data_IF_730874546233
#
_entry.id   IF_730874546233
#
_cell.length_a   1.000
_cell.length_b   1.000
_cell.length_c   1.000
_cell.angle_alpha   90.00
_cell.angle_beta   90.00
_cell.angle_gamma   90.00
#
_symmetry.space_group_name_H-M   'P 1'
#
loop_
_entity.id
_entity.type
_entity.pdbx_description
1 polymer ?
#
# COMPACT_ATOMS: atom_id res chain seq x y z
N UNK A 1 -13.27 -12.44 -9.35
CA UNK A 1 -12.70 -11.04 -9.36
C UNK A 1 -11.64 -10.56 -8.75
N UNK A 2 -10.66 -9.75 -9.50
CA UNK A 2 -9.52 -9.30 -9.80
C UNK A 2 -9.51 -8.07 -8.89
N UNK A 3 -8.51 -8.13 -7.34
CA UNK A 3 -8.58 -7.11 -6.11
C UNK A 3 -6.80 -6.46 -6.01
N UNK A 4 -6.56 -5.51 -6.09
CA UNK A 4 -5.33 -4.51 -6.21
C UNK A 4 -5.35 -3.97 -5.27
N UNK A 5 -3.66 -3.79 -4.62
CA UNK A 5 -3.04 -3.52 -3.53
C UNK A 5 -2.14 -2.49 -4.01
N UNK A 6 -2.28 -1.51 -3.57
CA UNK A 6 -1.25 -0.10 -3.65
C UNK A 6 -0.25 -0.22 -2.04
N UNK A 7 0.96 -0.41 -2.64
CA UNK A 7 2.23 -0.61 -1.75
C UNK A 7 3.51 0.18 -2.06
N UNK A 8 4.23 0.56 -0.77
CA UNK A 8 5.90 0.13 -0.98
C UNK A 8 6.26 -0.32 0.09
N UNK A 9 7.63 -0.65 -0.19
CA UNK A 9 8.33 -1.06 1.35
C UNK A 9 9.99 -0.79 1.07
N UNK A 10 10.42 -0.56 2.43
CA UNK A 10 11.65 0.20 2.59
C UNK A 10 12.54 -0.66 3.60
N UNK A 11 13.85 -0.59 3.04
CA UNK A 11 14.73 -1.13 4.47
C UNK A 11 14.88 0.23 5.77
N UNK A 12 14.73 -0.02 6.68
CA UNK A 12 15.20 0.52 8.02
C UNK A 12 16.44 0.50 8.58
N UNK A 13 17.30 0.95 8.86
CA UNK A 13 18.86 0.51 9.21
C UNK A 13 18.24 0.12 10.69
N UNK A 14 19.32 -0.66 10.80
CA UNK A 14 19.19 -1.86 12.21
C UNK A 14 19.41 -0.98 13.48
N UNK A 15 18.87 -0.83 14.59
CA UNK A 15 19.16 -0.62 15.46
C UNK A 15 20.37 -0.70 16.31
N UNK A 16 20.90 -2.43 16.16
CA UNK A 16 21.67 -3.22 16.79
C UNK A 16 23.11 -3.03 15.31
N UNK A 17 24.18 -2.80 15.91
CA UNK A 17 25.39 -2.81 14.60
C UNK A 17 25.29 -4.41 14.62
N UNK A 18 25.09 -5.37 13.34
CA UNK A 18 25.45 -6.38 12.85
C UNK A 18 24.14 -7.46 12.80
N UNK A 19 22.90 -7.03 13.28
CA UNK A 19 21.30 -7.41 12.97
C UNK A 19 20.96 -6.74 11.40
N UNK A 20 20.02 -7.72 10.86
CA UNK A 20 19.54 -7.30 9.55
C UNK A 20 18.71 -6.27 9.65
N UNK A 21 18.95 -5.52 8.43
CA UNK A 21 17.77 -4.51 8.25
C UNK A 21 16.12 -5.03 8.83
N UNK A 22 14.73 -3.89 9.26
CA UNK A 22 13.58 -4.32 9.28
C UNK A 22 13.13 -3.93 8.07
N UNK A 23 12.18 -4.29 7.61
CA UNK A 23 11.75 -4.19 6.39
C UNK A 23 10.12 -4.13 6.66
N UNK A 24 9.94 -2.31 6.40
CA UNK A 24 8.68 -2.01 6.93
C UNK A 24 7.75 -1.85 4.99
N UNK A 25 6.64 -1.98 5.67
CA UNK A 25 5.52 -2.11 4.21
C UNK A 25 4.67 -1.13 4.91
N UNK A 26 4.35 -0.31 3.86
CA UNK A 26 3.23 0.92 3.89
C UNK A 26 2.53 0.50 3.09
N UNK A 27 1.11 1.06 3.13
CA UNK A 27 -0.23 0.99 2.06
C UNK A 27 -0.73 1.94 2.27
N UNK A 28 -1.64 1.96 1.18
CA UNK A 28 -2.94 3.09 1.42
C UNK A 28 -4.27 2.43 2.34
N UNK A 29 -4.59 3.21 3.11
CA UNK A 29 -6.28 3.19 3.32
C UNK A 29 -7.23 4.34 3.26
N UNK A 30 -8.29 3.98 3.35
CA UNK A 30 -9.50 4.85 2.52
C UNK A 30 -9.90 5.33 4.25
N UNK A 31 -9.60 6.44 4.73
CA UNK A 31 -10.68 6.93 6.43
C UNK A 31 -11.93 7.53 5.41
N UNK A 32 -12.28 7.92 4.61
CA UNK A 32 -13.32 8.11 3.99
C UNK A 32 -14.65 7.43 3.43
N UNK A 33 -15.86 8.16 4.03
CA UNK A 33 -17.01 7.52 3.36
C UNK A 33 -17.33 7.82 2.10
N UNK A 34 -16.83 8.75 1.29
CA UNK A 34 -16.27 9.40 -0.03
C UNK A 34 -15.36 9.13 -0.46
N UNK A 35 -15.00 7.88 0.22
CA UNK A 35 -13.64 7.45 -0.60
C UNK A 35 -12.70 8.12 -1.31
N UNK A 36 -12.45 9.28 -1.22
CA UNK A 36 -11.71 10.17 -1.74
C UNK A 36 -10.62 10.77 -0.96
N UNK A 37 -9.88 10.31 0.20
CA UNK A 37 -9.59 10.42 1.43
C UNK A 37 -8.22 9.43 1.59
N UNK A 38 -6.90 9.22 1.03
CA UNK A 38 -6.33 8.17 0.61
C UNK A 38 -5.60 9.13 1.98
N UNK A 39 -5.21 7.46 2.83
CA UNK A 39 -3.93 7.92 3.94
C UNK A 39 -2.86 6.93 3.89
N UNK A 40 -1.60 6.71 4.87
CA UNK A 40 -0.86 5.89 4.42
C UNK A 40 -0.79 4.90 6.19
N UNK A 41 -1.16 3.76 5.76
CA UNK A 41 -1.33 2.67 7.12
C UNK A 41 -0.30 1.43 6.83
N UNK A 42 0.30 0.94 8.19
CA UNK A 42 0.99 -0.01 7.87
C UNK A 42 0.70 -1.76 8.49
N UNK A 43 -0.51 -1.36 9.05
CA UNK A 43 -1.46 -2.24 8.76
C UNK A 43 -2.44 -2.94 7.51
N UNK A 44 -1.66 -4.00 7.11
CA UNK A 44 -2.55 -4.84 5.95
C UNK A 44 -3.97 -4.60 6.17
N UNK A 45 -4.59 -5.00 7.39
CA UNK A 45 -5.58 -5.48 7.94
C UNK A 45 -6.70 -4.28 7.16
N UNK A 46 -6.25 -2.89 7.25
CA UNK A 46 -6.82 -1.59 7.14
C UNK A 46 -6.38 -1.15 6.05
N UNK A 47 -5.63 -2.01 5.43
CA UNK A 47 -4.95 -1.23 3.50
C UNK A 47 -6.35 -1.52 2.73
N UNK A 48 -6.78 -0.12 1.91
CA UNK A 48 -8.00 -0.26 1.08
C UNK A 48 -7.67 -1.03 -0.03
N UNK A 49 -8.28 -2.29 -0.18
CA UNK A 49 -8.48 -3.18 -1.32
C UNK A 49 -9.38 -2.58 -2.48
N UNK A 50 -8.33 -2.17 -3.91
CA UNK A 50 -9.01 -1.89 -4.88
C UNK A 50 -10.01 -3.08 -5.90
N UNK A 51 -10.42 -2.70 -6.19
CA UNK A 51 -11.57 -3.72 -7.07
C UNK A 51 -11.60 -3.62 -8.72
N UNK A 52 -11.65 -4.30 -9.20
CA UNK A 52 -11.11 -4.46 -10.60
C UNK A 52 -11.48 -2.90 -11.59
N UNK A 53 -12.86 -2.32 -11.19
CA UNK A 53 -13.22 -1.33 -11.29
C UNK A 53 -12.72 0.17 -11.37
N UNK A 54 -11.58 -0.10 -9.91
CA UNK A 54 -11.05 0.91 -9.56
C UNK A 54 -9.24 0.83 -9.75
N UNK A 55 -8.91 0.46 -10.71
CA UNK A 55 -7.46 0.11 -11.23
C UNK A 55 -6.72 1.22 -11.82
N UNK A 56 -7.60 1.91 -12.44
CA UNK A 56 -7.23 3.34 -12.79
C UNK A 56 -7.01 4.37 -11.36
N UNK A 57 -7.81 4.16 -10.75
CA UNK A 57 -7.59 4.96 -9.54
C UNK A 57 -6.14 4.56 -9.03
N UNK A 58 -6.34 3.47 -8.48
CA UNK A 58 -4.86 2.42 -7.84
C UNK A 58 -3.72 2.76 -8.70
N UNK A 59 -3.63 2.89 -10.14
CA UNK A 59 -2.16 3.44 -10.92
C UNK A 59 -2.22 4.91 -10.54
N UNK A 60 -3.28 5.22 -10.52
CA UNK A 60 -3.03 7.25 -10.30
C UNK A 60 -2.29 7.18 -8.82
N UNK A 61 -3.26 6.62 -8.07
CA UNK A 61 -2.28 6.62 -6.59
C UNK A 61 -0.76 6.16 -6.15
N UNK A 62 -0.62 5.01 -6.86
CA UNK A 62 0.77 4.32 -6.96
C UNK A 62 1.45 4.98 -7.90
N UNK A 63 1.54 5.75 -8.95
CA UNK A 63 2.45 6.76 -9.48
C UNK A 63 2.69 8.09 -8.64
N UNK A 64 1.63 8.69 -8.51
CA UNK A 64 1.36 9.65 -7.94
C UNK A 64 1.80 9.66 -6.22
N UNK A 65 2.56 8.73 -5.72
CA UNK A 65 2.76 8.35 -4.28
C UNK A 65 4.38 7.66 -4.33
N UNK A 66 4.78 6.83 -5.67
CA UNK A 66 5.50 6.63 -6.01
C UNK A 66 5.61 5.20 -5.43
N UNK A 67 4.53 4.20 -5.20
CA UNK A 67 4.51 2.93 -4.69
C UNK A 67 4.00 2.22 -5.72
N UNK A 68 3.85 0.83 -5.45
CA UNK A 68 4.03 -0.17 -6.57
C UNK A 68 2.54 -0.51 -6.09
N UNK A 69 1.75 -1.11 -7.29
CA UNK A 69 0.65 -2.02 -7.23
C UNK A 69 0.86 -3.59 -7.37
N UNK A 70 -0.10 -4.36 -6.36
CA UNK A 70 0.01 -5.66 -6.38
C UNK A 70 -1.04 -5.86 -6.98
N UNK A 71 -1.18 -7.04 -8.17
CA UNK A 71 -2.27 -7.96 -7.89
C UNK A 71 -2.61 -9.02 -6.90
N UNK A 72 -3.81 -9.09 -6.18
CA UNK A 72 -4.15 -10.48 -5.41
C UNK A 72 -5.01 -11.24 -6.11
N UNK A 73 -4.61 -12.55 -5.85
CA UNK A 73 -4.69 -13.52 -6.18
C UNK A 73 -6.18 -14.13 -5.43
N UNK A 74 -7.37 -14.37 -5.62
CA UNK A 74 -8.33 -14.32 -4.75
C UNK A 74 -8.81 -15.79 -5.17
#
# INVERSE_FOLDING_TARGET
>A
MVRYLVYQSYMTPPKIRGELPDIISEYIANDSDIRWHYTFTRNIENAYIFDDFEIDVAKEIAELWNMKLKQLEV
#
